data_IF_277720248659
#
_entry.id   IF_277720248659
#
_cell.length_a   1.000
_cell.length_b   1.000
_cell.length_c   1.000
_cell.angle_alpha   90.00
_cell.angle_beta   90.00
_cell.angle_gamma   90.00
#
_symmetry.space_group_name_H-M   'P 1'
#
loop_
_entity.id
_entity.type
_entity.pdbx_description
1 polymer ?
#
# COMPACT_ATOMS: atom_id res chain seq x y z
N UNK A 1 5.66 13.48 -24.20
CA UNK A 1 6.14 12.80 -22.53
C UNK A 1 7.60 13.38 -22.16
N UNK A 2 7.48 13.82 -21.86
CA UNK A 2 8.87 14.41 -20.48
C UNK A 2 9.77 13.94 -19.86
N UNK A 3 10.78 13.84 -20.57
CA UNK A 3 11.79 12.41 -19.70
C UNK A 3 11.91 11.98 -18.11
N UNK A 4 11.08 13.34 -17.53
CA UNK A 4 11.39 13.63 -16.03
C UNK A 4 9.87 13.00 -15.68
N UNK A 5 8.97 12.37 -16.38
CA UNK A 5 7.96 11.91 -15.53
C UNK A 5 8.06 10.37 -15.83
N UNK A 6 8.82 9.68 -17.19
CA UNK A 6 8.81 8.48 -17.19
C UNK A 6 9.81 7.34 -15.85
N UNK A 7 10.75 8.42 -15.58
CA UNK A 7 11.82 8.32 -14.85
C UNK A 7 11.18 8.35 -13.48
N UNK A 8 10.23 9.09 -12.94
CA UNK A 8 9.27 9.09 -11.89
C UNK A 8 8.62 8.19 -11.59
N UNK A 9 7.34 7.52 -12.73
CA UNK A 9 6.67 6.76 -12.53
C UNK A 9 7.45 5.28 -12.55
N UNK A 10 8.64 4.94 -13.15
CA UNK A 10 9.05 3.88 -13.00
C UNK A 10 10.00 3.92 -11.48
N UNK A 11 10.36 5.18 -11.15
CA UNK A 11 10.31 4.97 -9.23
C UNK A 11 9.61 4.40 -8.67
N UNK A 12 8.54 5.34 -9.14
CA UNK A 12 6.97 4.94 -7.93
C UNK A 12 6.82 3.24 -8.32
N UNK A 13 6.39 2.80 -9.58
CA UNK A 13 6.06 1.23 -9.52
C UNK A 13 7.19 0.27 -8.32
N UNK A 14 8.65 0.70 -9.07
CA UNK A 14 9.37 0.36 -7.65
C UNK A 14 9.01 -0.08 -6.73
N UNK A 15 8.83 1.54 -6.17
CA UNK A 15 8.27 1.88 -4.42
C UNK A 15 6.94 0.90 -4.55
N UNK A 16 6.00 0.62 -5.09
CA UNK A 16 4.64 0.83 -4.72
C UNK A 16 4.82 -1.22 -4.95
N UNK A 17 5.69 -2.04 -5.36
CA UNK A 17 5.92 -3.26 -5.28
C UNK A 17 6.47 -3.39 -3.97
N UNK A 18 7.69 -2.62 -3.36
CA UNK A 18 8.26 -3.16 -2.41
C UNK A 18 6.99 -3.01 -1.18
N UNK A 19 6.28 -1.57 -1.61
CA UNK A 19 5.08 -1.37 -0.08
C UNK A 19 4.15 -2.99 0.25
N UNK A 20 4.14 -3.16 -0.95
CA UNK A 20 3.46 -4.75 -1.47
C UNK A 20 3.97 -5.79 -0.69
N UNK A 21 5.31 -6.35 -1.34
CA UNK A 21 6.26 -7.02 -0.26
C UNK A 21 6.09 -7.43 0.57
N UNK A 22 6.41 -5.71 1.30
CA UNK A 22 6.37 -5.65 3.18
C UNK A 22 5.30 -5.90 3.70
N UNK A 23 3.81 -5.22 2.84
CA UNK A 23 2.33 -5.76 3.69
C UNK A 23 2.74 -7.30 3.38
N UNK A 24 2.76 -8.09 2.43
CA UNK A 24 2.89 -9.54 2.52
C UNK A 24 3.92 -9.71 3.57
N UNK A 25 4.79 -9.56 3.69
CA UNK A 25 5.59 -10.05 4.57
C UNK A 25 5.03 -9.67 6.41
N UNK A 26 4.17 -8.48 6.34
CA UNK A 26 3.62 -8.44 7.85
C UNK A 26 2.65 -9.54 7.95
N UNK A 27 1.44 -9.84 6.98
CA UNK A 27 0.73 -10.87 6.98
C UNK A 27 1.05 -12.01 7.22
N UNK A 28 2.88 -12.29 6.79
CA UNK A 28 3.01 -13.73 6.58
C UNK A 28 3.68 -14.00 7.84
N UNK A 29 4.81 -13.28 7.90
CA UNK A 29 5.39 -12.98 9.56
C UNK A 29 4.96 -12.51 10.55
N UNK A 30 3.95 -11.38 10.53
CA UNK A 30 3.97 -10.23 11.62
C UNK A 30 5.32 -9.54 11.80
N UNK A 31 6.15 -9.36 10.71
CA UNK A 31 7.64 -8.31 10.86
C UNK A 31 7.52 -7.28 9.21
N UNK A 32 7.89 -6.68 9.72
CA UNK A 32 8.42 -5.55 8.38
C UNK A 32 9.68 -5.21 8.49
N UNK A 33 10.49 -4.94 7.51
CA UNK A 33 11.76 -4.48 7.61
C UNK A 33 11.78 -3.07 7.88
N UNK A 34 12.50 -2.18 8.52
CA UNK A 34 12.25 -0.52 9.28
C UNK A 34 13.95 -0.47 9.12
N UNK A 35 14.44 1.15 8.24
CA UNK A 35 15.38 1.81 8.22
C UNK A 35 16.53 1.23 7.37
N UNK A 36 17.44 1.86 7.17
CA UNK A 36 18.43 1.76 5.91
C UNK A 36 18.94 -0.04 5.78
N UNK A 37 19.50 -0.14 6.99
CA UNK A 37 19.94 -1.67 6.91
C UNK A 37 18.84 -2.75 7.17
N UNK A 38 17.65 -2.56 6.91
CA UNK A 38 16.46 -3.13 6.58
C UNK A 38 15.99 -4.57 7.98
N UNK A 39 16.39 -3.72 9.13
CA UNK A 39 15.77 -4.60 10.70
C UNK A 39 14.47 -5.16 10.41
N UNK A 40 14.42 -6.12 10.97
CA UNK A 40 13.09 -6.63 10.91
C UNK A 40 12.44 -6.03 12.37
N UNK A 41 11.03 -5.42 12.25
CA UNK A 41 10.92 -5.45 13.78
C UNK A 41 9.02 -5.78 13.55
N UNK A 42 8.71 -6.35 14.44
CA UNK A 42 7.59 -6.89 14.94
C UNK A 42 6.55 -5.67 15.16
N UNK A 43 5.59 -6.90 13.75
CA UNK A 43 4.02 -6.11 13.62
C UNK A 43 3.25 -6.74 15.03
N UNK A 44 2.72 -5.51 16.26
CA UNK A 44 1.84 -6.78 17.37
C UNK A 44 0.06 -6.56 16.11
N UNK A 45 -0.21 -8.24 16.36
CA UNK A 45 -1.37 -8.61 15.89
C UNK A 45 -2.46 -7.70 16.50
N UNK A 46 -2.34 -7.27 17.68
CA UNK A 46 -3.47 -6.10 18.84
C UNK A 46 -2.58 -4.90 18.86
N UNK A 47 -3.12 -3.70 19.07
CA UNK A 47 -3.39 -2.47 19.55
C UNK A 47 -3.74 -2.09 20.51
N UNK A 48 -3.18 -1.25 21.65
CA UNK A 48 -4.00 -1.25 22.91
C UNK A 48 -3.79 0.52 22.65
N UNK A 49 -4.83 1.04 23.18
CA UNK A 49 -5.23 2.68 23.36
C UNK A 49 -6.07 3.15 24.41
N UNK A 50 -5.98 3.93 25.12
CA UNK A 50 -6.95 4.70 25.49
C UNK A 50 -7.53 6.13 24.92
N UNK A 51 -9.19 6.09 25.00
CA UNK A 51 -9.35 7.33 24.33
C UNK A 51 -9.30 8.49 25.42
N UNK A 52 -8.57 9.99 24.51
CA UNK A 52 -8.39 10.80 25.94
C UNK A 52 -9.55 12.16 24.76
N UNK A 53 -10.14 13.23 25.59
CA UNK A 53 -10.87 14.10 25.37
C UNK A 53 -10.43 14.53 23.54
N UNK A 54 -9.55 14.89 23.18
CA UNK A 54 -8.88 15.29 21.43
C UNK A 54 -8.66 13.80 20.82
N UNK A 55 -9.01 12.69 20.84
CA UNK A 55 -8.02 11.24 20.24
C UNK A 55 -7.98 9.96 20.75
N UNK A 56 -7.05 9.75 20.43
CA UNK A 56 -6.50 8.33 21.33
C UNK A 56 -5.26 8.60 20.91
N UNK A 57 -4.63 7.68 21.96
CA UNK A 57 -3.43 7.72 22.67
C UNK A 57 -2.67 6.07 22.61
N UNK A 58 -1.85 5.58 22.09
CA UNK A 58 -1.75 4.35 21.80
C UNK A 58 -1.00 3.80 23.39
N UNK A 59 -0.92 2.66 24.00
CA UNK A 59 -0.42 2.80 25.33
C UNK A 59 0.96 2.15 24.85
N UNK A 60 1.08 1.83 23.92
CA UNK A 60 2.80 1.27 23.57
C UNK A 60 2.97 1.48 21.93
N UNK A 61 4.32 1.15 21.49
CA UNK A 61 4.75 1.36 19.96
C UNK A 61 3.73 0.67 19.11
N UNK A 62 3.96 0.69 17.64
CA UNK A 62 3.25 0.28 16.64
C UNK A 62 4.33 -0.79 15.81
N UNK A 63 5.70 -1.24 16.74
CA UNK A 63 6.70 -1.89 16.34
C UNK A 63 7.20 -2.47 17.47
N UNK A 64 6.34 -2.80 18.19
CA UNK A 64 6.92 -3.75 19.51
C UNK A 64 5.80 -4.65 19.55
N UNK A 65 6.10 -6.34 19.80
CA UNK A 65 5.48 -7.68 20.62
C UNK A 65 4.15 -7.06 21.11
N UNK A 66 3.29 -7.58 21.13
CA UNK A 66 1.61 -7.76 22.05
C UNK A 66 2.74 -7.61 22.88
N UNK A 67 2.13 -7.37 24.39
CA UNK A 67 2.05 -7.43 25.37
C UNK A 67 1.60 -8.67 26.28
N UNK A 68 2.09 -9.21 26.62
CA UNK A 68 1.59 -10.64 27.67
C UNK A 68 0.65 -9.89 28.24
N UNK A 69 0.35 -9.06 29.12
CA UNK A 69 -0.44 -8.71 29.80
C UNK A 69 -1.22 -7.58 29.01
N UNK A 70 -3.02 -6.64 28.79
CA UNK A 70 -3.21 -5.99 28.69
C UNK A 70 -3.08 -5.07 29.38
N UNK A 71 -2.13 -3.79 29.11
CA UNK A 71 -2.42 -2.47 30.00
C UNK A 71 -3.61 -2.12 30.84
N UNK A 72 -3.69 -1.93 31.93
CA UNK A 72 -4.65 -1.50 32.72
C UNK A 72 -5.53 -0.53 32.07
N UNK A 73 -6.73 -0.24 31.75
CA UNK A 73 -7.68 1.19 31.82
C UNK A 73 -7.64 1.27 30.11
N UNK A 74 -6.95 -0.36 28.72
CA UNK A 74 -6.95 0.12 27.94
C UNK A 74 -8.02 -0.42 26.82
N UNK A 75 -7.89 0.18 25.53
CA UNK A 75 -8.91 -0.79 24.95
C UNK A 75 -7.99 -1.07 23.80
N UNK A 76 -8.54 -2.45 23.14
CA UNK A 76 -7.67 -3.45 22.70
C UNK A 76 -8.32 -3.06 20.98
N UNK A 77 -7.48 -2.89 20.09
CA UNK A 77 -7.94 -2.98 18.38
C UNK A 77 -7.12 -3.95 17.73
N UNK A 78 -7.87 -4.79 16.79
CA UNK A 78 -7.13 -5.57 15.93
C UNK A 78 -6.11 -4.42 15.00
N UNK A 79 -5.06 -4.56 14.91
CA UNK A 79 -4.03 -3.95 14.14
C UNK A 79 -3.10 -4.61 12.84
N UNK A 80 -2.30 -5.53 13.30
CA UNK A 80 -1.58 -6.59 12.41
C UNK A 80 -2.20 -7.17 12.22
N UNK A 81 -3.38 -7.76 13.12
CA UNK A 81 -4.29 -9.19 12.29
C UNK A 81 -5.22 -9.05 11.66
N UNK A 82 -5.25 -7.49 10.82
CA UNK A 82 -6.57 -7.06 9.75
C UNK A 82 -5.64 -6.75 8.24
N UNK A 83 -3.99 -7.18 8.61
CA UNK A 83 -2.78 -7.21 7.50
C UNK A 83 -3.56 -8.86 7.25
N UNK A 84 -4.49 -9.19 6.65
CA UNK A 84 -4.86 -10.80 6.36
C UNK A 84 -4.81 -10.95 4.67
N UNK A 85 -5.08 -12.42 4.51
CA UNK A 85 -5.45 -12.38 3.14
C UNK A 85 -6.10 -11.99 1.93
N UNK A 86 -7.47 -11.55 2.85
CA UNK A 86 -8.20 -10.60 1.32
C UNK A 86 -7.57 -9.46 1.56
N UNK A 87 -6.79 -8.62 2.66
CA UNK A 87 -6.60 -7.31 2.31
C UNK A 87 -4.92 -7.51 1.48
N UNK A 88 -4.58 -8.58 1.47
CA UNK A 88 -3.12 -9.17 0.78
C UNK A 88 -3.45 -8.59 -0.66
N UNK A 89 -4.91 -9.83 -1.00
CA UNK A 89 -5.61 -10.03 -2.62
C UNK A 89 -5.85 -8.78 -2.81
N UNK A 90 -6.70 -7.56 -1.87
CA UNK A 90 -7.26 -6.32 -2.64
C UNK A 90 -6.22 -5.42 -2.99
N UNK A 91 -4.65 -5.77 -2.42
CA UNK A 91 -3.75 -4.70 -2.99
C UNK A 91 -3.68 -5.33 -4.10
N UNK A 92 -4.05 -6.20 -5.61
CA UNK A 92 -3.60 -6.81 -6.59
C UNK A 92 -4.93 -5.87 -7.43
N UNK A 93 -4.94 -6.01 -8.79
CA UNK A 93 -6.00 -5.78 -9.45
C UNK A 93 -7.12 -6.47 -9.16
N UNK A 94 -8.35 -5.89 -9.76
CA UNK A 94 -9.44 -6.64 -9.98
C UNK A 94 -9.53 -7.82 -10.42
N UNK A 95 -9.86 -9.24 -10.63
CA UNK A 95 -9.62 -10.09 -11.25
C UNK A 95 -8.80 -11.00 -11.17
N UNK A 96 -7.58 -10.58 -9.92
CA UNK A 96 -6.35 -11.73 -9.81
C UNK A 96 -6.48 -12.09 -8.45
N UNK A 97 -5.75 -12.62 -8.08
CA UNK A 97 -6.35 -13.70 -7.20
C UNK A 97 -4.73 -14.09 -6.14
N UNK A 98 -4.78 -13.80 -5.08
CA UNK A 98 -3.92 -14.28 -4.39
C UNK A 98 -4.23 -15.61 -2.96
N UNK A 99 -3.68 -16.29 -2.67
CA UNK A 99 -4.14 -17.72 -1.56
C UNK A 99 -5.06 -18.24 -2.15
N UNK A 100 -5.97 -18.14 -3.20
CA UNK A 100 -7.56 -18.88 -3.52
C UNK A 100 -8.27 -17.67 -3.44
N UNK A 101 -7.84 -16.63 -2.37
CA UNK A 101 -8.65 -15.31 -2.84
C UNK A 101 -8.68 -14.14 -3.58
N UNK A 102 -9.72 -13.61 -4.30
CA UNK A 102 -10.22 -13.49 -5.19
C UNK A 102 -9.92 -11.97 -5.11
N UNK A 103 -9.33 -10.53 -5.64
CA UNK A 103 -9.02 -9.37 -5.43
C UNK A 103 -10.27 -8.57 -6.03
N UNK A 104 -10.91 -7.66 -5.35
CA UNK A 104 -11.67 -6.61 -5.82
C UNK A 104 -11.20 -5.62 -5.97
N UNK A 105 -9.59 -5.21 -6.12
CA UNK A 105 -9.06 -4.13 -6.45
C UNK A 105 -9.44 -2.71 -5.65
N UNK A 106 -9.59 -3.02 -4.10
CA UNK A 106 -10.03 -2.32 -2.94
C UNK A 106 -9.13 -1.97 -2.19
N UNK A 107 -7.80 -2.71 -2.35
CA UNK A 107 -6.68 -1.96 -1.42
C UNK A 107 -5.36 -1.23 -1.72
N UNK A 108 -4.76 -0.98 -1.28
CA UNK A 108 -3.70 -0.21 -1.76
C UNK A 108 -2.81 0.14 -2.94
N UNK A 109 -3.01 1.18 -3.91
CA UNK A 109 -2.59 0.85 -4.96
C UNK A 109 -3.24 -0.53 -5.68
N UNK A 110 -4.48 -0.73 -5.70
CA UNK A 110 -4.98 -2.13 -6.63
C UNK A 110 -4.94 -1.95 -7.28
N UNK A 111 -5.21 -1.10 -8.35
CA UNK A 111 -5.49 -0.57 -9.83
C UNK A 111 -4.31 -0.33 -10.75
N UNK A 112 -3.15 0.27 -9.89
CA UNK A 112 -1.88 1.06 -10.50
C UNK A 112 -0.79 -0.39 -11.43
N UNK A 113 -1.40 -0.34 -13.08
CA UNK A 113 -0.42 -0.98 -13.61
C UNK A 113 0.23 -0.29 -14.74
N UNK A 114 1.98 -0.42 -14.57
CA UNK A 114 2.80 0.23 -15.22
C UNK A 114 2.34 -0.50 -16.97
N UNK A 115 2.78 0.85 -17.52
CA UNK A 115 2.68 0.61 -19.50
C UNK A 115 1.57 0.41 -19.65
N UNK A 116 -0.07 0.30 -18.78
CA UNK A 116 -1.11 0.50 -19.51
C UNK A 116 -1.80 1.45 -20.09
N UNK A 117 -0.91 2.91 -19.80
CA UNK A 117 -1.10 3.89 -19.87
C UNK A 117 -2.67 4.55 -19.70
N UNK A 118 -3.10 3.80 -18.16
CA UNK A 118 -4.07 4.89 -16.83
C UNK A 118 -3.11 5.73 -16.48
N UNK A 119 -1.67 5.90 -16.41
CA UNK A 119 -0.50 6.61 -15.41
C UNK A 119 -1.32 8.21 -15.94
N UNK A 120 -1.85 8.35 -17.16
CA UNK A 120 -1.43 9.59 -17.28
C UNK A 120 -2.70 10.26 -17.94
N UNK A 121 -3.43 11.38 -17.73
CA UNK A 121 -4.09 11.95 -18.44
C UNK A 121 -4.29 12.09 -19.77
N UNK A 122 -5.69 12.19 -20.56
CA UNK A 122 -5.49 12.08 -22.29
C UNK A 122 -4.60 13.46 -22.33
N UNK A 123 -4.37 13.77 -24.00
CA UNK A 123 -3.68 15.25 -23.82
C UNK A 123 -5.06 15.91 -24.88
N UNK A 124 -5.37 16.71 -24.39
CA UNK A 124 -6.66 17.54 -24.69
C UNK A 124 -6.31 17.49 -26.59
N UNK A 125 -7.75 16.77 -27.20
CA UNK A 125 -7.89 16.70 -28.54
C UNK A 125 -7.19 17.63 -29.50
N UNK A 126 -7.81 18.96 -28.96
CA UNK A 126 -7.25 20.00 -29.54
C UNK A 126 -5.44 20.59 -29.86
N UNK A 127 -4.91 19.97 -28.85
CA UNK A 127 -3.81 19.83 -28.56
C UNK A 127 -2.82 19.20 -29.45
N UNK A 128 -3.55 17.67 -29.59
CA UNK A 128 -3.24 16.78 -31.16
C UNK A 128 -3.63 17.58 -32.17
N UNK A 129 -4.77 17.90 -32.54
CA UNK A 129 -5.07 18.68 -33.57
C UNK A 129 -4.16 19.60 -34.07
N UNK A 130 -3.54 19.95 -33.86
CA UNK A 130 -2.70 21.49 -33.93
C UNK A 130 -1.37 21.41 -33.83
N UNK A 131 -0.86 20.41 -33.32
CA UNK A 131 0.82 19.49 -33.50
C UNK A 131 1.06 18.24 -33.86
N UNK A 132 0.85 17.99 -35.24
CA UNK A 132 0.50 16.99 -35.86
C UNK A 132 1.84 15.66 -35.27
N UNK A 133 3.22 16.06 -34.87
CA UNK A 133 4.02 15.14 -34.42
C UNK A 133 3.49 14.96 -33.25
N UNK A 134 3.07 15.47 -32.17
CA UNK A 134 2.78 15.16 -31.06
C UNK A 134 1.49 13.81 -31.24
N UNK A 135 1.43 12.49 -30.90
CA UNK A 135 0.69 11.39 -30.88
C UNK A 135 0.23 11.40 -28.98
N UNK A 136 -0.78 11.13 -29.07
CA UNK A 136 -1.83 10.37 -27.93
C UNK A 136 -0.93 9.72 -27.02
N UNK A 137 -1.40 9.18 -25.84
CA UNK A 137 -0.44 8.98 -24.40
C UNK A 137 -1.09 7.47 -24.94
N UNK A 138 0.02 6.53 -24.55
CA UNK A 138 -0.45 4.89 -24.61
C UNK A 138 -2.12 4.87 -23.73
N UNK A 139 -3.10 3.90 -24.33
CA UNK A 139 -4.54 3.91 -23.64
C UNK A 139 -5.77 4.81 -23.77
N UNK A 140 -5.04 5.76 -24.45
CA UNK A 140 -5.84 7.06 -24.97
C UNK A 140 -6.30 7.10 -26.53
#
# INVERSE_FOLDING_TARGET
MRKYDLLRWNLFSSKLADVKAKILNMQANGTVPYGPTQILVPVPATQYFKATSTGITYARSLYRPVPATAPTGTTSVSWGATINATYVANTQPTGTSYGGISSTGTGLAAEYMTGTGKELLPIPQTTIDTDPNLKQNSGY
#
